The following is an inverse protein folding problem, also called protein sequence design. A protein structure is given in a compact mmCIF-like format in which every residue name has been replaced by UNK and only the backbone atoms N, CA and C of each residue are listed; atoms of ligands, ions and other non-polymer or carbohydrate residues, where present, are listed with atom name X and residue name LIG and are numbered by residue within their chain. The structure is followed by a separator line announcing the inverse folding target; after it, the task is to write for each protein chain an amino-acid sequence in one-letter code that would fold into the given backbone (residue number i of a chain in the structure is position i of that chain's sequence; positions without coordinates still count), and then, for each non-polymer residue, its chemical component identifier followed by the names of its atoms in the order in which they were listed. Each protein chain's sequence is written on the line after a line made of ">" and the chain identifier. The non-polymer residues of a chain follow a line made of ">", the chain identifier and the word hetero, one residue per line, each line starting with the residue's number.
data_IF_364266661679
#
_entry.id   IF_364266661679
#
_cell.length_a   1.000
_cell.length_b   1.000
_cell.length_c   1.000
_cell.angle_alpha   90.00
_cell.angle_beta   90.00
_cell.angle_gamma   90.00
#
_symmetry.space_group_name_H-M   'P 1'
#
loop_
_entity.id
_entity.type
_entity.pdbx_description
1 polymer ?
#
# COMPACT_ATOMS: atom_id res chain seq x y z
N UNK A 1 8.27 -12.33 -1.47
CA UNK A 1 9.53 -11.20 -2.06
C UNK A 1 9.15 -10.12 -2.27
N UNK A 2 9.61 -8.82 -1.32
CA UNK A 2 9.47 -7.54 -1.69
C UNK A 2 10.93 -6.96 -1.46
N UNK A 3 11.29 -6.68 -2.85
CA UNK A 3 13.17 -6.04 -2.58
C UNK A 3 12.66 -4.44 -3.01
N UNK A 4 13.36 -3.63 -2.48
CA UNK A 4 13.80 -2.23 -2.33
C UNK A 4 15.15 -2.00 -2.93
N UNK A 5 15.51 -1.86 -3.58
CA UNK A 5 16.87 -1.55 -4.37
C UNK A 5 17.30 -0.40 -5.08
N UNK A 6 18.47 0.04 -5.15
CA UNK A 6 19.09 1.54 -6.04
C UNK A 6 18.65 0.87 -7.60
N UNK A 7 18.27 1.66 -8.35
CA UNK A 7 17.78 0.97 -9.78
C UNK A 7 19.07 0.69 -10.94
N UNK A 8 19.17 0.18 -11.45
CA UNK A 8 20.52 -1.01 -11.77
C UNK A 8 20.94 0.01 -12.84
N UNK A 9 20.04 1.13 -13.70
CA UNK A 9 20.61 2.06 -14.87
C UNK A 9 21.39 3.22 -14.28
N UNK A 10 21.56 3.68 -12.71
CA UNK A 10 21.71 4.45 -11.82
C UNK A 10 21.28 5.86 -11.77
N UNK A 11 19.97 5.75 -12.21
CA UNK A 11 18.84 6.87 -13.01
C UNK A 11 18.54 7.35 -11.24
N UNK A 12 17.83 8.22 -10.96
CA UNK A 12 16.93 8.38 -9.77
C UNK A 12 15.86 7.40 -9.74
N UNK A 13 15.65 6.60 -8.70
CA UNK A 13 14.22 6.34 -8.25
C UNK A 13 12.87 6.58 -9.12
N UNK A 14 12.37 6.55 -9.42
CA UNK A 14 10.93 6.81 -10.28
C UNK A 14 9.92 5.75 -9.33
N UNK A 15 8.37 6.18 -9.21
CA UNK A 15 7.40 5.59 -9.11
C UNK A 15 6.91 5.45 -10.57
N UNK A 16 6.02 4.43 -10.83
CA UNK A 16 5.07 4.44 -11.88
C UNK A 16 4.13 4.24 -12.04
N UNK A 17 3.54 5.51 -12.68
CA UNK A 17 2.02 6.64 -13.04
C UNK A 17 1.46 5.20 -13.12
N UNK A 18 -0.03 4.85 -12.13
CA UNK A 18 -0.61 3.65 -12.81
C UNK A 18 -0.46 2.47 -11.60
N UNK A 19 0.61 2.31 -11.76
CA UNK A 19 1.62 0.92 -10.68
C UNK A 19 0.86 1.52 -9.44
N UNK A 20 1.04 -0.16 -8.86
CA UNK A 20 0.56 -0.51 -7.09
C UNK A 20 0.81 -1.80 -6.69
N UNK A 21 1.90 -1.66 -5.71
CA UNK A 21 2.46 -3.20 -5.10
C UNK A 21 1.15 -3.49 -4.17
N UNK A 22 0.76 -4.38 -3.97
CA UNK A 22 -0.44 -4.97 -3.03
C UNK A 22 0.08 -5.77 -2.40
N UNK A 23 0.16 -5.99 -0.79
CA UNK A 23 0.00 -6.64 0.00
C UNK A 23 -1.19 -7.28 0.33
N UNK A 24 -1.23 -8.73 0.82
CA UNK A 24 -2.46 -9.09 1.13
C UNK A 24 -2.17 -9.20 2.82
N UNK A 25 -3.14 -9.09 4.08
CA UNK A 25 -2.90 -9.54 5.29
C UNK A 25 -4.16 -10.05 5.87
N UNK A 26 -4.05 -10.25 7.30
CA UNK A 26 -4.66 -11.55 7.26
C UNK A 26 -5.84 -10.86 8.44
N UNK A 27 -6.43 -9.54 8.61
CA UNK A 27 -7.14 -8.70 8.83
C UNK A 27 -7.34 -7.38 8.79
N UNK A 28 -8.53 -6.86 8.86
CA UNK A 28 -8.71 -5.38 9.10
C UNK A 28 -8.00 -4.47 9.77
N UNK A 29 -7.80 -4.83 11.06
CA UNK A 29 -6.24 -4.63 12.24
C UNK A 29 -4.90 -4.66 11.65
N UNK A 30 -4.54 -5.65 10.89
CA UNK A 30 -3.40 -5.75 10.38
C UNK A 30 -3.02 -4.43 9.37
N UNK A 31 -4.31 -4.62 8.86
CA UNK A 31 -4.44 -3.49 7.20
C UNK A 31 -4.06 -2.21 8.23
N UNK A 32 -4.97 -1.69 8.98
CA UNK A 32 -4.87 -0.51 9.85
C UNK A 32 -3.25 -0.03 10.53
N UNK A 33 -2.97 -1.17 11.60
CA UNK A 33 -1.35 -0.92 11.67
C UNK A 33 -0.51 -1.36 11.17
N UNK A 34 -0.56 -1.59 9.35
CA UNK A 34 0.19 -1.08 8.59
C UNK A 34 0.10 0.15 8.16
N UNK A 35 -1.06 0.48 7.72
CA UNK A 35 -0.99 2.04 6.88
C UNK A 35 -0.41 2.99 8.65
N UNK A 36 -0.68 2.46 9.48
CA UNK A 36 0.09 3.61 11.19
C UNK A 36 1.27 3.54 11.23
N UNK A 37 1.38 2.33 10.81
CA UNK A 37 3.07 2.43 10.90
C UNK A 37 3.78 2.79 9.69
N UNK A 38 2.85 2.88 8.37
CA UNK A 38 3.79 3.40 7.55
C UNK A 38 4.07 4.93 7.52
N UNK A 39 2.76 5.59 8.07
CA UNK A 39 2.60 7.21 7.91
C UNK A 39 4.05 7.44 9.17
N UNK A 40 3.74 7.24 10.28
CA UNK A 40 4.80 6.71 11.11
C UNK A 40 6.43 7.10 11.01
N UNK A 41 6.68 6.29 9.97
CA UNK A 41 7.94 6.22 9.35
C UNK A 41 8.43 6.50 8.06
N UNK A 42 7.48 7.72 7.86
CA UNK A 42 7.46 8.25 6.35
C UNK A 42 7.25 7.98 4.89
N UNK A 43 6.23 7.19 5.18
CA UNK A 43 4.69 6.88 3.93
C UNK A 43 3.79 8.09 4.62
N UNK A 44 3.36 7.99 3.26
CA UNK A 44 2.08 9.03 3.13
C UNK A 44 0.93 8.41 2.76
N UNK A 45 -0.13 8.50 3.65
CA UNK A 45 -1.64 8.11 3.54
C UNK A 45 -2.21 9.15 2.16
N UNK A 46 -2.58 8.09 1.65
CA UNK A 46 -2.87 8.59 -0.29
C UNK A 46 -4.69 7.92 0.01
N UNK A 47 -5.10 8.50 -1.32
CA UNK A 47 -6.79 8.43 -1.48
C UNK A 47 -7.78 8.35 0.12
N UNK A 48 -8.83 7.50 -0.15
CA UNK A 48 -10.24 7.77 1.06
C UNK A 48 -9.05 6.81 2.18
N UNK A 49 -9.47 7.53 3.71
CA UNK A 49 -9.05 6.94 5.22
C UNK A 49 -9.52 4.99 4.53
N UNK A 50 -8.32 4.13 5.51
CA UNK A 50 -8.66 2.86 5.38
C UNK A 50 -9.82 2.58 5.80
N UNK A 51 -10.49 1.17 5.19
CA UNK A 51 -11.78 0.90 5.66
C UNK A 51 -12.16 -0.24 4.74
N UNK A 52 -13.60 -0.40 4.64
CA UNK A 52 -14.31 -1.20 3.91
C UNK A 52 -14.49 -0.69 2.17
N UNK A 53 -14.58 -1.82 1.39
CA UNK A 53 -15.08 -1.03 0.02
C UNK A 53 -15.27 -2.27 -0.54
N UNK A 54 -16.51 -2.32 -1.34
CA UNK A 54 -17.23 -3.09 -2.64
C UNK A 54 -16.68 -2.94 -3.88
N UNK A 55 -15.62 -4.43 -3.63
CA UNK A 55 -15.11 -4.45 -5.17
C UNK A 55 -15.67 -5.87 -5.97
N UNK A 56 -16.20 -6.16 -7.06
CA UNK A 56 -16.33 -6.90 -8.04
C UNK A 56 -17.20 -8.11 -7.05
N UNK A 57 -18.11 -7.86 -6.37
CA UNK A 57 -18.85 -8.88 -5.67
C UNK A 57 -17.80 -9.36 -4.12
N UNK A 58 -16.97 -8.46 -3.77
CA UNK A 58 -15.98 -9.32 -2.63
C UNK A 58 -16.10 -7.72 -1.68
N UNK A 59 -16.26 -8.31 -0.40
CA UNK A 59 -15.84 -6.94 1.06
C UNK A 59 -14.47 -7.00 0.80
N UNK A 60 -13.70 -5.63 0.78
CA UNK A 60 -12.65 -5.48 0.91
C UNK A 60 -11.81 -4.79 2.01
N UNK A 61 -11.48 -4.48 3.05
CA UNK A 61 -10.65 -4.13 4.05
C UNK A 61 -9.59 -3.11 3.17
N UNK A 62 -9.20 -2.10 2.95
CA UNK A 62 -8.09 -1.34 2.16
C UNK A 62 -7.46 0.02 2.89
N UNK A 63 -6.32 0.02 2.66
CA UNK A 63 -5.34 1.10 3.06
C UNK A 63 -3.87 1.61 1.65
N UNK A 64 -4.39 2.25 1.41
CA UNK A 64 -2.94 2.98 0.47
C UNK A 64 -2.18 3.94 1.49
N UNK A 65 -0.97 3.83 0.85
CA UNK A 65 0.45 4.58 1.09
C UNK A 65 1.28 4.78 -0.12
N UNK A 66 1.57 6.35 -0.18
CA UNK A 66 2.83 6.26 -1.04
C UNK A 66 3.82 5.91 0.06
N UNK A 67 5.38 5.18 -0.11
CA UNK A 67 6.36 5.15 0.48
C UNK A 67 7.31 6.49 0.15
N UNK A 68 8.51 6.51 0.59
CA UNK A 68 9.11 7.79 0.47
C UNK A 68 10.06 8.08 -0.82
N UNK A 69 9.10 7.42 -2.28
CA UNK A 69 10.19 7.04 -3.24
C UNK A 69 8.87 7.20 -4.06
N UNK A 70 7.67 7.32 -3.64
CA UNK A 70 6.60 7.74 -3.84
C UNK A 70 5.83 6.50 -4.98
N UNK A 71 6.37 5.61 -4.37
CA UNK A 71 5.51 4.20 -5.28
C UNK A 71 4.08 4.04 -4.49
N UNK A 72 3.40 3.41 -4.89
CA UNK A 72 2.16 3.26 -4.18
C UNK A 72 2.09 2.44 -3.73
N UNK A 73 1.65 2.07 -2.62
CA UNK A 73 1.26 0.70 -2.18
C UNK A 73 -0.28 0.29 -1.21
N UNK A 74 -0.48 -1.23 -1.51
CA UNK A 74 -1.69 -1.32 -0.87
C UNK A 74 -2.12 -2.62 -0.06
N UNK A 75 -2.00 -2.22 1.45
CA UNK A 75 -2.84 -3.43 2.13
C UNK A 75 -3.91 -3.66 2.19
N UNK A 76 -4.64 -5.31 1.74
CA UNK A 76 -5.88 -5.57 1.81
C UNK A 76 -6.07 -6.80 2.38
N UNK A 77 -7.04 -6.73 2.89
CA UNK A 77 -7.70 -7.85 3.68
C UNK A 77 -9.30 -8.31 3.44
N UNK A 78 -9.19 -9.51 2.35
CA UNK A 78 -10.15 -9.85 1.65
C UNK A 78 -11.38 -10.48 2.75
N UNK A 79 -12.55 -9.61 3.39
CA UNK A 79 -13.28 -10.21 4.10
C UNK A 79 -14.20 -11.33 3.57
N UNK A 80 -13.80 -12.32 4.41
CA UNK A 80 -14.45 -13.66 3.74
C UNK A 80 -15.92 -13.94 5.44
#
# INVERSE_FOLDING_TARGET
>A
MFIVTAPIDGEPACHANGGTIRFTLDSAEAVRGWQDAGVAHGGTAIEDPAGIRNMAGRQLFLAYLRDPDGNKLCAVHVMT
#
